data_IF_402810876855
#
_entry.id   IF_402810876855
#
_cell.length_a   1.000
_cell.length_b   1.000
_cell.length_c   1.000
_cell.angle_alpha   90.00
_cell.angle_beta   90.00
_cell.angle_gamma   90.00
#
_symmetry.space_group_name_H-M   'P 1'
#
loop_
_entity.id
_entity.type
_entity.pdbx_description
1 polymer ?
#
# COMPACT_ATOMS: atom_id res chain seq x y z
N UNK A 1 1.23 5.28 4.10
CA UNK A 1 0.72 3.86 4.00
C UNK A 1 1.97 3.08 3.11
N UNK A 2 1.88 1.97 3.17
CA UNK A 2 3.20 0.79 2.50
C UNK A 2 2.92 0.97 1.27
N UNK A 3 3.15 -0.25 0.59
CA UNK A 3 3.00 -0.94 -0.71
C UNK A 3 1.93 -1.00 -1.26
N UNK A 4 1.02 -1.65 -0.13
CA UNK A 4 -0.41 -2.14 -0.72
C UNK A 4 -1.23 -1.37 -1.33
N UNK A 5 -1.35 -0.10 -0.70
CA UNK A 5 -1.62 0.98 -1.01
C UNK A 5 -1.31 2.13 -1.98
N UNK A 6 -0.14 1.65 -2.61
CA UNK A 6 0.71 2.49 -3.06
C UNK A 6 0.69 2.66 -4.24
N UNK A 7 -0.22 3.77 -5.27
CA UNK A 7 -0.10 3.79 -6.87
C UNK A 7 0.32 4.16 -7.73
N UNK A 8 1.92 4.36 -6.81
CA UNK A 8 3.35 4.62 -7.52
C UNK A 8 3.80 6.14 -7.29
N UNK A 9 3.92 6.60 -5.74
CA UNK A 9 4.39 7.47 -5.44
C UNK A 9 5.99 7.29 -5.20
N UNK A 10 6.56 6.09 -5.45
CA UNK A 10 7.46 5.73 -4.92
C UNK A 10 8.94 5.91 -6.04
N UNK A 11 7.68 6.24 -7.45
CA UNK A 11 8.35 7.06 -9.06
C UNK A 11 8.81 7.65 -9.02
N UNK A 12 8.22 9.09 -7.79
CA UNK A 12 8.87 10.67 -8.01
C UNK A 12 9.96 10.82 -7.20
N UNK A 13 10.41 9.35 -6.82
CA UNK A 13 11.46 9.83 -5.47
C UNK A 13 12.81 8.83 -5.60
N UNK A 14 13.70 9.40 -4.90
CA UNK A 14 14.77 8.26 -4.96
C UNK A 14 14.91 7.40 -4.20
N UNK A 15 14.47 6.26 -4.21
CA UNK A 15 14.56 4.57 -3.69
C UNK A 15 14.84 3.70 -4.69
N UNK A 16 14.57 2.49 -4.24
CA UNK A 16 15.22 1.15 -5.17
C UNK A 16 13.50 0.78 -4.84
N UNK A 17 13.05 0.78 -3.58
CA UNK A 17 11.39 0.36 -3.71
C UNK A 17 10.25 0.63 -4.46
N UNK A 18 10.25 0.70 -5.53
CA UNK A 18 8.97 0.35 -6.50
C UNK A 18 9.26 -0.31 -7.97
N UNK A 19 7.75 -0.29 -8.72
CA UNK A 19 7.36 -1.30 -9.66
C UNK A 19 6.81 -0.76 -10.68
N UNK A 20 7.87 0.37 -10.83
CA UNK A 20 7.39 0.92 -12.13
C UNK A 20 8.12 0.35 -13.62
N UNK A 21 8.34 -0.96 -13.35
CA UNK A 21 9.02 -1.84 -14.53
C UNK A 21 7.80 -3.13 -14.60
N UNK A 22 7.99 -3.92 -15.66
CA UNK A 22 7.62 -5.30 -16.17
C UNK A 22 8.36 -6.28 -15.10
N UNK A 23 7.41 -7.45 -14.91
CA UNK A 23 5.89 -7.64 -14.90
C UNK A 23 5.10 -6.95 -14.34
N UNK A 24 5.18 -5.92 -13.39
CA UNK A 24 4.04 -4.98 -12.59
C UNK A 24 3.37 -4.16 -13.44
N UNK A 25 1.86 -4.26 -12.92
CA UNK A 25 1.07 -3.17 -13.93
C UNK A 25 0.43 -4.08 -15.18
N UNK A 26 1.10 -5.09 -15.77
CA UNK A 26 0.85 -5.96 -16.88
C UNK A 26 -0.84 -6.49 -17.20
N UNK A 27 -1.91 -6.25 -15.63
CA UNK A 27 -3.48 -6.11 -16.33
C UNK A 27 -3.55 -5.01 -15.89
N UNK A 28 -2.98 -3.64 -15.56
CA UNK A 28 -3.50 -2.83 -15.20
C UNK A 28 -3.33 -1.78 -16.54
N UNK A 29 -4.39 -0.77 -16.93
CA UNK A 29 -4.80 0.15 -17.24
C UNK A 29 -3.55 -0.19 -18.98
N UNK A 30 -3.70 -0.85 -19.78
CA UNK A 30 -3.03 -1.07 -21.50
C UNK A 30 -1.62 -1.55 -21.03
N UNK A 31 -2.13 -2.51 -19.74
CA UNK A 31 -0.27 -3.63 -19.55
C UNK A 31 0.89 -2.63 -18.92
N UNK A 32 0.48 -1.13 -18.66
CA UNK A 32 1.82 -0.39 -18.36
C UNK A 32 2.12 -0.64 -16.54
N UNK A 33 3.25 -0.66 -16.49
CA UNK A 33 3.80 -0.63 -14.98
C UNK A 33 3.87 1.00 -14.51
N UNK A 34 3.01 1.17 -13.43
CA UNK A 34 2.84 2.16 -12.85
C UNK A 34 3.47 2.64 -11.25
N UNK A 35 3.80 1.83 -11.15
CA UNK A 35 4.89 1.81 -9.13
C UNK A 35 3.75 0.82 -8.61
N UNK A 36 2.60 0.45 -9.06
CA UNK A 36 1.73 -0.65 -7.81
C UNK A 36 2.86 -1.66 -7.89
N UNK A 37 2.54 -1.89 -6.59
CA UNK A 37 2.82 -3.21 -6.22
C UNK A 37 2.07 -4.49 -6.44
N UNK A 38 1.61 -4.70 -8.20
CA UNK A 38 0.90 -5.84 -8.17
C UNK A 38 0.99 -6.11 -9.88
N UNK A 39 -0.45 -6.92 -10.26
CA UNK A 39 -0.31 -7.46 -11.68
C UNK A 39 -1.38 -6.07 -12.17
N UNK A 40 -1.88 -5.66 -11.25
CA UNK A 40 -3.39 -4.81 -11.32
C UNK A 40 -3.22 -3.54 -10.74
N UNK A 41 -4.62 -3.45 -10.56
CA UNK A 41 -4.87 -2.15 -9.00
C UNK A 41 -4.78 -2.74 -7.81
N UNK A 42 -4.53 -1.71 -6.98
CA UNK A 42 -4.24 -1.83 -5.77
C UNK A 42 -5.35 -1.35 -4.68
N UNK A 43 -5.25 -2.15 -3.77
CA UNK A 43 -6.48 -1.52 -2.82
C UNK A 43 -7.29 -0.01 -2.82
N UNK A 44 -5.62 0.64 -2.74
CA UNK A 44 -6.17 2.45 -2.96
C UNK A 44 -7.08 2.42 -4.22
N UNK A 45 -7.10 1.75 -5.02
CA UNK A 45 -7.91 2.08 -6.06
C UNK A 45 -9.25 2.13 -6.67
N UNK A 46 -9.30 0.12 -5.77
CA UNK A 46 -10.73 -0.40 -5.10
C UNK A 46 -11.33 0.14 -4.75
N UNK A 47 -10.89 0.68 -3.49
CA UNK A 47 -11.75 1.72 -1.97
C UNK A 47 -12.17 2.96 -3.10
N UNK A 48 -11.48 3.43 -3.60
CA UNK A 48 -11.55 4.97 -4.17
C UNK A 48 -12.74 4.63 -5.43
N UNK A 49 -13.10 3.50 -6.15
CA UNK A 49 -14.40 2.80 -7.25
C UNK A 49 -15.15 2.85 -6.03
N UNK A 50 -15.17 2.25 -4.96
CA UNK A 50 -16.11 1.77 -4.25
C UNK A 50 -17.18 2.76 -3.61
N UNK A 51 -16.15 3.85 -3.16
CA UNK A 51 -16.71 5.18 -2.78
C UNK A 51 -16.78 6.00 -3.83
N UNK A 52 -16.93 5.47 -4.99
CA UNK A 52 -17.08 6.61 -6.15
C UNK A 52 -16.53 7.86 -6.56
N UNK A 53 -15.05 7.97 -5.96
CA UNK A 53 -14.32 8.79 -5.97
C UNK A 53 -13.53 8.78 -7.33
N UNK A 54 -12.87 7.88 -7.87
CA UNK A 54 -12.25 7.67 -8.79
C UNK A 54 -12.30 5.91 -9.47
N UNK A 55 -12.51 5.47 -10.54
CA UNK A 55 -12.14 3.92 -10.86
C UNK A 55 -10.22 3.84 -10.80
N UNK A 56 -9.36 4.85 -10.84
CA UNK A 56 -7.89 4.70 -11.00
C UNK A 56 -7.60 6.03 -9.74
N UNK A 57 -6.65 5.65 -8.54
CA UNK A 57 -6.11 6.76 -7.88
C UNK A 57 -4.58 7.29 -7.77
N UNK A 58 -4.42 8.58 -8.27
CA UNK A 58 -3.09 8.74 -8.55
C UNK A 58 -2.49 9.05 -7.51
N UNK A 59 -1.28 8.83 -7.75
CA UNK A 59 -0.10 9.01 -6.68
C UNK A 59 -0.02 10.48 -6.87
N UNK A 60 0.31 11.01 -5.37
CA UNK A 60 0.25 12.34 -4.93
C UNK A 60 1.19 12.71 -5.70
N UNK A 61 2.73 12.38 -5.59
CA UNK A 61 3.83 12.46 -6.52
C UNK A 61 3.92 13.00 -7.50
N UNK A 62 2.99 12.78 -8.54
CA UNK A 62 2.86 12.41 -10.07
C UNK A 62 3.07 14.24 -10.61
N UNK A 63 4.21 14.28 -11.17
CA UNK A 63 3.81 15.96 -11.70
C UNK A 63 3.08 16.54 -12.86
N UNK A 64 2.35 15.36 -13.06
CA UNK A 64 1.71 15.32 -14.59
C UNK A 64 -0.32 15.30 -13.96
N UNK A 65 0.22 16.35 -12.70
CA UNK A 65 -1.38 16.13 -12.26
C UNK A 65 -1.74 16.79 -12.34
N UNK A 66 -3.13 17.09 -12.77
CA UNK A 66 -4.02 18.64 -13.17
C UNK A 66 -4.76 19.02 -11.63
N UNK A 67 -5.08 20.15 -11.68
CA UNK A 67 -5.74 20.49 -10.29
C UNK A 67 -7.35 19.82 -10.12
N UNK A 68 -8.21 19.32 -10.68
CA UNK A 68 -9.16 18.60 -10.57
C UNK A 68 -8.89 17.23 -10.33
N UNK A 69 -7.42 16.80 -10.52
CA UNK A 69 -7.15 15.31 -10.12
C UNK A 69 -6.79 15.43 -8.53
N UNK A 70 -5.94 16.70 -8.21
CA UNK A 70 -6.12 17.29 -7.07
C UNK A 70 -7.36 17.22 -5.70
N UNK A 71 -8.27 17.86 -6.39
CA UNK A 71 -9.23 18.18 -5.99
C UNK A 71 -10.24 16.84 -5.56
N UNK A 72 -9.90 16.12 -6.92
CA UNK A 72 -11.30 14.72 -6.83
C UNK A 72 -10.49 13.51 -6.03
N UNK A 73 -9.29 13.84 -5.62
CA UNK A 73 -8.79 12.39 -4.73
C UNK A 73 -6.76 11.68 -5.53
N UNK A 74 -6.47 11.79 -4.38
CA UNK A 74 -5.22 11.40 -5.04
C UNK A 74 -4.53 10.17 -3.97
N UNK A 75 -3.60 9.36 -4.00
CA UNK A 75 -2.95 8.73 -2.82
C UNK A 75 -1.33 9.76 -2.14
N UNK A 76 -1.49 9.07 -0.96
CA UNK A 76 0.35 9.92 -0.19
C UNK A 76 0.52 8.55 0.29
N UNK A 77 0.39 7.35 -0.10
CA UNK A 77 0.93 6.12 0.19
C UNK A 77 2.10 5.74 -0.52
N UNK A 78 3.18 5.28 -0.02
CA UNK A 78 4.55 4.77 -0.15
C UNK A 78 5.28 4.03 -0.16
N UNK A 79 5.72 3.07 -1.09
CA UNK A 79 6.20 1.58 -1.26
C UNK A 79 6.97 1.53 0.09
N UNK A 80 7.27 0.20 1.13
CA UNK A 80 7.55 0.27 1.89
C UNK A 80 8.28 0.89 3.02
N UNK A 81 7.14 1.81 3.35
CA UNK A 81 6.77 3.20 4.14
C UNK A 81 6.15 2.16 5.44
N UNK A 82 7.11 2.02 6.44
CA UNK A 82 6.73 1.10 7.98
C UNK A 82 6.17 2.42 8.93
N UNK A 83 5.67 1.55 10.07
CA UNK A 83 5.01 2.97 10.91
C UNK A 83 6.63 3.57 11.69
N UNK A 84 7.33 2.83 12.01
CA UNK A 84 8.82 3.53 11.92
C UNK A 84 9.70 4.28 11.07
N UNK A 85 9.63 5.72 11.57
CA UNK A 85 10.21 6.51 10.19
C UNK A 85 11.59 5.67 9.85
N UNK A 86 12.62 5.14 10.53
CA UNK A 86 13.78 4.76 10.38
C UNK A 86 13.63 4.02 9.55
N UNK A 87 12.47 2.77 9.12
CA UNK A 87 12.40 2.27 7.97
C UNK A 87 12.35 3.01 6.76
N UNK A 88 11.35 3.98 6.79
CA UNK A 88 11.08 4.64 5.60
C UNK A 88 13.04 5.05 5.66
N UNK A 89 13.60 5.65 6.01
CA UNK A 89 14.92 6.62 6.12
C UNK A 89 15.67 5.46 5.55
N UNK A 90 15.53 3.93 6.04
CA UNK A 90 16.47 3.12 5.43
C UNK A 90 16.48 2.86 3.87
N UNK A 91 15.18 2.86 2.99
CA UNK A 91 14.50 2.67 2.03
C UNK A 91 14.38 3.83 0.97
N UNK A 92 14.60 4.71 1.71
CA UNK A 92 14.52 6.21 1.28
C UNK A 92 13.03 6.56 0.23
N UNK A 93 12.23 6.24 1.47
CA UNK A 93 10.39 6.50 0.61
C UNK A 93 10.16 7.29 1.89
N UNK A 94 8.93 7.90 1.41
CA UNK A 94 7.99 8.86 2.65
C UNK A 94 7.28 8.48 3.71
N UNK A 95 8.31 8.48 4.53
CA UNK A 95 7.72 8.34 5.98
C UNK A 95 5.92 8.70 6.12
N UNK A 96 5.14 8.43 7.24
CA UNK A 96 4.09 8.30 7.49
C UNK A 96 3.92 10.00 7.96
N UNK A 97 4.83 10.38 8.56
CA UNK A 97 4.67 11.88 9.03
C UNK A 97 5.00 12.86 7.62
N UNK A 98 5.72 12.55 6.57
CA UNK A 98 6.26 13.23 5.58
C UNK A 98 4.51 13.12 4.63
N UNK A 99 4.17 11.67 4.71
CA UNK A 99 2.79 11.87 4.37
C UNK A 99 1.41 12.49 4.98
N UNK A 100 1.40 12.84 5.83
CA UNK A 100 0.60 13.62 6.53
C UNK A 100 1.02 15.25 6.49
N UNK A 101 2.10 15.13 6.34
CA UNK A 101 2.42 16.81 6.02
C UNK A 101 2.18 17.12 4.68
N UNK A 102 2.58 15.97 3.46
CA UNK A 102 1.81 16.28 2.31
C UNK A 102 0.14 16.33 2.21
N UNK A 103 -0.08 15.66 2.94
CA UNK A 103 -1.91 15.83 3.07
C UNK A 103 -2.42 17.68 4.04
N UNK A 104 -1.40 18.16 4.99
CA UNK A 104 -1.53 19.62 5.05
C UNK A 104 -0.89 20.20 4.42
N UNK A 105 -0.16 20.03 3.04
CA UNK A 105 0.20 20.90 2.09
C UNK A 105 -0.37 21.23 1.27
N UNK A 106 -1.63 20.15 0.77
CA UNK A 106 -2.69 20.01 -0.45
C UNK A 106 -3.55 20.77 0.38
N UNK A 107 -4.83 20.44 1.63
CA UNK A 107 -5.48 20.95 2.44
C UNK A 107 -4.72 22.73 2.58
N UNK A 108 -3.89 23.26 2.83
CA UNK A 108 -3.75 24.15 3.06
C UNK A 108 -3.53 24.96 1.45
N UNK A 109 -3.06 24.24 0.32
CA UNK A 109 -2.93 24.73 -1.09
C UNK A 109 -4.67 25.17 -1.39
N UNK A 110 -5.37 24.06 -1.08
CA UNK A 110 -6.92 24.06 -1.39
C UNK A 110 -7.77 25.39 -0.53
N UNK A 111 -6.91 25.38 0.39
CA UNK A 111 -7.71 26.19 1.36
C UNK A 111 -7.50 27.59 0.46
N UNK A 112 -6.05 28.05 0.66
CA UNK A 112 -5.45 29.47 0.19
C UNK A 112 -5.50 29.82 -1.36
N UNK A 113 -6.19 29.28 -2.70
CA UNK A 113 -6.68 29.46 -3.68
C UNK A 113 -7.94 29.74 -4.36
N UNK A 114 -8.01 30.09 -5.13
CA UNK A 114 -9.52 30.21 -5.19
C UNK A 114 -10.18 28.55 -5.66
N UNK A 115 -10.00 27.75 -5.62
CA UNK A 115 -10.13 26.14 -5.95
C UNK A 115 -10.96 26.09 -4.68
N UNK A 116 -11.20 26.92 -3.31
CA UNK A 116 -12.15 26.51 -2.52
C UNK A 116 -13.96 26.60 -3.34
N UNK A 117 -13.95 27.12 -4.40
CA UNK A 117 -15.15 27.43 -5.03
C UNK A 117 -15.71 25.96 -5.71
N UNK A 118 -14.64 25.68 -6.10
CA UNK A 118 -14.85 24.75 -7.14
C UNK A 118 -15.05 22.84 -6.16
N UNK A 119 -14.92 22.99 -4.99
CA UNK A 119 -15.01 21.99 -4.22
C UNK A 119 -16.86 22.11 -4.24
N UNK A 120 -17.48 22.01 -4.82
CA UNK A 120 -18.99 22.12 -5.31
C UNK A 120 -19.26 20.56 -4.50
N UNK A 121 -18.84 19.84 -3.25
CA UNK A 121 -19.36 18.68 -2.36
C UNK A 121 -19.21 19.14 -1.10
N UNK A 122 -20.32 19.49 -0.31
CA UNK A 122 -19.97 19.11 1.25
C UNK A 122 -19.94 17.62 1.36
N UNK A 123 -19.64 17.33 1.93
CA UNK A 123 -18.95 16.07 2.68
C UNK A 123 -17.51 14.75 2.16
N UNK A 124 -16.67 15.61 2.19
CA UNK A 124 -15.51 14.92 2.11
C UNK A 124 -13.97 15.47 2.31
N UNK A 125 -13.82 16.07 4.18
CA UNK A 125 -13.23 15.95 4.83
C UNK A 125 -12.73 14.22 4.85
N UNK A 126 -13.25 13.28 4.05
CA UNK A 126 -12.87 11.88 3.60
C UNK A 126 -11.13 11.78 3.32
N UNK A 127 -10.35 12.09 4.75
CA UNK A 127 -9.43 11.54 5.07
C UNK A 127 -9.56 10.02 4.89
N UNK A 128 -9.35 8.53 3.64
CA UNK A 128 -9.37 7.94 3.91
C UNK A 128 -8.00 7.51 4.09
N UNK A 129 -7.45 7.34 5.58
CA UNK A 129 -6.17 6.92 5.71
C UNK A 129 -6.37 5.56 5.97
N UNK A 130 -6.43 4.88 4.92
CA UNK A 130 -6.57 2.89 4.98
C UNK A 130 -5.48 2.75 5.51
N UNK A 131 -5.27 2.62 7.02
CA UNK A 131 -3.83 2.09 7.21
C UNK A 131 -3.52 0.54 7.09
N UNK A 132 -3.16 0.08 6.21
CA UNK A 132 -2.43 -1.42 5.97
C UNK A 132 -1.67 -1.27 7.10
N UNK A 133 -1.37 -2.11 8.28
CA UNK A 133 -0.30 -2.36 8.82
C UNK A 133 0.54 -3.42 7.95
N UNK A 134 1.80 -2.77 8.20
CA UNK A 134 3.09 -3.71 7.91
C UNK A 134 4.06 -3.11 8.41
N UNK A 135 4.57 -4.06 9.26
CA UNK A 135 5.78 -4.24 10.14
C UNK A 135 6.67 -5.42 9.44
N UNK A 136 7.20 -4.53 8.03
CA UNK A 136 8.31 -4.84 6.92
C UNK A 136 9.60 -3.97 7.96
N UNK A 137 9.66 -3.75 9.26
CA UNK A 137 10.73 -4.06 10.30
C UNK A 137 11.43 -5.27 9.72
N UNK A 138 12.14 -5.23 8.70
CA UNK A 138 13.70 -5.90 9.12
C UNK A 138 13.45 -7.49 8.92
N UNK A 139 12.73 -8.00 8.83
CA UNK A 139 12.47 -9.49 8.67
C UNK A 139 13.51 -10.27 8.02
N UNK A 140 13.44 -9.41 6.75
CA UNK A 140 14.09 -10.27 5.71
C UNK A 140 15.74 -9.67 5.36
N UNK A 141 16.29 -8.78 6.41
CA UNK A 141 17.23 -8.32 6.74
C UNK A 141 17.87 -9.49 7.73
N UNK A 142 17.28 -10.19 8.61
CA UNK A 142 17.89 -10.33 10.09
C UNK A 142 17.29 -11.81 10.12
N UNK A 143 17.50 -12.94 9.29
CA UNK A 143 17.69 -14.64 9.05
C UNK A 143 19.01 -14.67 10.19
N UNK A 144 19.63 -13.60 10.88
CA UNK A 144 20.92 -13.79 11.71
C UNK A 144 20.17 -14.13 13.42
N UNK A 145 20.53 -15.22 13.81
CA UNK A 145 20.19 -15.31 15.80
C UNK A 145 20.68 -14.03 16.49
N UNK A 146 21.51 -13.31 15.94
CA UNK A 146 22.42 -12.17 17.12
C UNK A 146 21.36 -11.26 16.99
N UNK A 147 20.12 -11.20 16.99
CA UNK A 147 19.22 -9.91 17.02
C UNK A 147 17.60 -9.82 17.59
N UNK A 148 18.00 -10.93 18.56
CA UNK A 148 16.19 -11.05 18.96
C UNK A 148 15.91 -10.11 20.44
N UNK A 149 17.09 -8.62 20.50
CA UNK A 149 17.09 -8.14 21.15
C UNK A 149 16.33 -6.88 20.45
N UNK A 150 16.22 -7.04 18.72
CA UNK A 150 15.99 -5.79 18.32
C UNK A 150 14.72 -6.14 17.96
N UNK A 151 13.72 -7.28 18.10
CA UNK A 151 11.93 -7.59 17.36
C UNK A 151 11.66 -6.36 18.80
N UNK A 152 11.79 -6.57 20.10
CA UNK A 152 11.26 -6.08 21.37
C UNK A 152 11.00 -4.57 20.96
N UNK A 153 11.78 -3.90 20.35
CA UNK A 153 12.13 -2.63 20.48
C UNK A 153 11.16 -1.97 18.97
N UNK A 154 10.76 -2.99 18.35
CA UNK A 154 9.80 -1.95 17.04
C UNK A 154 8.50 -2.84 17.48
N UNK A 155 8.14 -3.35 18.45
CA UNK A 155 6.81 -3.49 18.48
C UNK A 155 6.05 -1.90 18.29
N UNK A 156 5.09 -1.42 17.52
CA UNK A 156 4.78 -0.49 18.12
C UNK A 156 3.86 0.00 18.96
N UNK A 157 4.02 0.92 19.81
CA UNK A 157 3.26 0.82 21.19
C UNK A 157 1.74 1.36 20.46
N UNK A 158 0.64 0.57 21.05
CA UNK A 158 -0.58 1.36 20.90
C UNK A 158 -1.01 2.71 21.03
N UNK A 159 0.03 3.05 22.01
CA UNK A 159 0.18 5.11 21.99
C UNK A 159 0.44 5.50 20.63
N UNK A 160 1.22 4.99 20.00
CA UNK A 160 1.88 5.41 18.74
C UNK A 160 1.03 5.72 17.50
N UNK A 161 -0.11 4.86 17.83
CA UNK A 161 -1.21 4.48 16.82
C UNK A 161 -2.23 5.56 17.22
N UNK A 162 -2.66 5.97 18.65
CA UNK A 162 -3.49 6.71 19.10
C UNK A 162 -3.00 8.11 18.75
N UNK A 163 -1.75 8.69 18.56
CA UNK A 163 -0.98 9.54 18.02
C UNK A 163 -1.24 9.93 16.74
N UNK A 164 -1.21 8.95 15.84
CA UNK A 164 -1.55 9.25 14.44
C UNK A 164 -2.80 9.34 14.15
N UNK A 165 -4.05 8.60 14.73
CA UNK A 165 -5.64 8.80 14.47
C UNK A 165 -5.54 10.10 15.11
N UNK A 166 -5.01 10.69 16.42
CA UNK A 166 -5.60 12.27 16.93
C UNK A 166 -4.83 12.77 15.87
N UNK A 167 -3.55 12.96 14.85
CA UNK A 167 -3.15 13.89 14.17
C UNK A 167 -3.99 13.80 13.39
N UNK A 168 -4.76 12.39 12.31
CA UNK A 168 -5.35 12.85 11.67
C UNK A 168 -6.53 13.37 11.95
N UNK A 169 -7.06 13.05 12.96
CA UNK A 169 -8.85 14.08 13.29
C UNK A 169 -8.33 15.10 13.36
N UNK A 170 -7.00 15.89 14.50
CA UNK A 170 -6.69 17.27 14.25
C UNK A 170 -6.44 18.17 13.17
N UNK A 171 -6.24 17.11 11.74
CA UNK A 171 -6.05 17.83 10.57
C UNK A 171 -7.71 17.52 9.91
N UNK A 172 -8.76 17.10 10.47
CA UNK A 172 -10.36 17.30 9.73
C UNK A 172 -10.24 15.89 9.53
N UNK A 173 -9.75 14.81 9.88
CA UNK A 173 -10.30 13.33 9.38
C UNK A 173 -11.81 13.20 10.01
N UNK A 174 -12.77 13.02 9.47
CA UNK A 174 -14.24 12.72 9.80
C UNK A 174 -14.60 11.20 10.08
N UNK A 175 -13.86 10.66 8.99
CA UNK A 175 -14.54 9.09 8.61
C UNK A 175 -13.12 8.28 8.24
N UNK A 176 -12.39 7.60 9.48
CA UNK A 176 -11.04 6.58 9.30
C UNK A 176 -11.26 5.42 9.22
N UNK A 177 -10.96 4.79 8.29
CA UNK A 177 -10.75 3.29 8.13
C UNK A 177 -9.42 2.25 8.74
N UNK A 178 -9.58 2.05 9.73
CA UNK A 178 -8.50 1.33 10.02
C UNK A 178 -8.36 -0.36 9.66
N UNK A 179 -7.14 -0.52 8.73
CA UNK A 179 -7.09 -2.05 8.40
C UNK A 179 -6.71 -2.87 9.34
N UNK A 180 -7.03 -3.94 9.50
CA UNK A 180 -5.97 -4.90 10.84
C UNK A 180 -4.76 -5.28 9.79
N UNK A 181 -3.43 -6.09 10.28
CA UNK A 181 -2.41 -6.87 9.74
C UNK A 181 -3.29 -7.82 9.33
N UNK A 182 -2.80 -7.86 7.33
CA UNK A 182 -2.94 -9.42 6.82
C UNK A 182 -2.49 -10.45 8.14
N UNK A 183 -3.28 -11.84 7.58
CA UNK A 183 -2.44 -13.03 7.88
C UNK A 183 -0.79 -13.35 7.59
N UNK A 184 -0.27 -12.14 8.28
CA UNK A 184 1.45 -12.27 7.35
C UNK A 184 1.93 -13.24 7.38
N UNK A 185 1.91 -14.71 8.07
CA UNK A 185 2.36 -16.22 8.41
C UNK A 185 1.85 -16.46 7.14
N UNK A 186 0.73 -16.25 6.09
CA UNK A 186 0.19 -16.88 5.05
C UNK A 186 1.06 -16.34 3.89
N UNK A 187 2.28 -15.11 4.11
CA UNK A 187 2.07 -14.42 2.53
C UNK A 187 3.81 -15.84 2.23
N UNK A 188 3.86 -16.11 1.14
CA UNK A 188 5.09 -16.80 0.34
C UNK A 188 6.66 -16.62 1.11
N UNK A 189 6.67 -15.34 1.05
CA UNK A 189 7.98 -15.05 1.82
C UNK A 189 8.17 -15.82 2.95
N UNK A 190 7.24 -15.59 3.86
CA UNK A 190 7.21 -15.82 5.31
C UNK A 190 6.67 -17.37 5.57
N UNK A 191 5.96 -17.65 4.43
CA UNK A 191 6.17 -19.48 4.65
C UNK A 191 7.06 -20.41 4.11
N UNK A 192 8.00 -19.11 3.47
CA UNK A 192 9.55 -19.92 2.92
C UNK A 192 10.24 -19.61 4.13
N UNK A 193 10.45 -18.67 4.41
CA UNK A 193 11.21 -18.29 5.33
C UNK A 193 11.36 -18.90 7.07
N UNK A 194 9.55 -19.04 7.56
CA UNK A 194 9.56 -19.40 8.96
C UNK A 194 8.73 -20.35 8.85
N UNK A 195 8.67 -21.14 7.86
CA UNK A 195 7.66 -22.44 7.68
C UNK A 195 8.30 -23.82 8.02
N UNK A 196 8.00 -25.07 8.86
CA UNK A 196 8.59 -26.09 8.96
C UNK A 196 8.53 -26.78 7.46
N UNK A 197 9.29 -28.11 7.33
CA UNK A 197 8.74 -28.73 6.60
C UNK A 197 7.26 -29.34 6.05
N UNK A 198 6.47 -29.34 6.83
CA UNK A 198 5.35 -29.65 7.19
C UNK A 198 4.06 -28.47 6.87
N UNK A 199 4.38 -28.10 5.63
CA UNK A 199 3.62 -27.18 5.38
C UNK A 199 1.70 -27.49 5.71
N UNK A 200 1.41 -26.76 6.13
CA UNK A 200 0.03 -27.97 6.71
C UNK A 200 -1.07 -27.56 5.85
N UNK A 201 -0.48 -26.73 5.23
CA UNK A 201 -1.43 -26.90 3.65
C UNK A 201 -0.43 -27.52 2.23
N UNK A 202 -1.06 -28.64 2.04
CA UNK A 202 -0.07 -29.34 0.37
C UNK A 202 -0.04 -28.27 -0.73
N UNK A 203 -1.14 -27.19 -0.77
CA UNK A 203 -0.74 -26.65 -1.68
C UNK A 203 -1.63 -25.17 -1.92
N UNK A 204 -0.84 -24.59 -1.21
CA UNK A 204 -1.67 -22.75 -1.76
C UNK A 204 -0.73 -22.53 -2.39
N UNK A 205 -0.37 -22.54 -3.98
CA UNK A 205 0.12 -22.34 -5.11
C UNK A 205 0.97 -20.98 -4.78
N UNK A 206 2.01 -21.47 -5.47
CA UNK A 206 3.08 -20.33 -4.89
C UNK A 206 2.68 -18.91 -5.74
N UNK A 207 3.33 -17.94 -5.77
CA UNK A 207 3.40 -16.91 -6.31
C UNK A 207 3.53 -16.80 -7.77
N UNK A 208 2.64 -15.62 -8.83
CA UNK A 208 2.87 -15.55 -9.79
C UNK A 208 4.41 -15.33 -10.18
N UNK A 209 5.21 -14.20 -9.55
CA UNK A 209 5.88 -13.84 -10.42
C UNK A 209 7.49 -14.20 -8.97
N UNK A 210 8.46 -14.59 -9.55
CA UNK A 210 9.94 -14.69 -9.38
C UNK A 210 10.08 -16.17 -9.04
N UNK A 211 10.44 -16.62 -7.63
CA UNK A 211 10.57 -17.95 -7.01
C UNK A 211 9.65 -18.02 -5.35
N UNK A 212 9.55 -16.62 -5.27
CA UNK A 212 8.66 -17.23 -3.50
C UNK A 212 9.55 -16.53 -2.41
N UNK A 213 10.78 -16.21 -2.64
CA UNK A 213 12.11 -16.46 -1.55
C UNK A 213 12.57 -14.96 -1.26
N UNK A 214 12.67 -14.35 -2.09
CA UNK A 214 13.79 -12.82 -2.15
C UNK A 214 12.56 -11.62 -2.89
N UNK A 215 11.93 -12.21 -3.59
CA UNK A 215 10.59 -10.90 -4.30
C UNK A 215 10.34 -9.64 -3.28
N UNK A 216 10.43 -9.53 -2.46
CA UNK A 216 10.35 -8.53 -1.01
C UNK A 216 11.51 -7.64 -0.85
N UNK A 217 12.27 -8.24 -1.19
CA UNK A 217 13.91 -7.33 -1.86
C UNK A 217 13.96 -7.18 -2.50
N UNK A 218 13.70 -7.72 -3.48
CA UNK A 218 14.55 -7.54 -5.06
C UNK A 218 13.11 -8.39 -5.63
N UNK A 219 12.30 -6.71 -6.36
CA UNK A 219 11.49 -7.10 -7.44
C UNK A 219 11.70 -7.48 -8.32
N UNK A 220 10.38 -7.92 -8.80
CA UNK A 220 10.31 -9.18 -10.31
C UNK A 220 10.50 -7.90 -11.06
N UNK A 221 11.48 -8.56 -12.03
CA UNK A 221 11.93 -7.24 -13.32
C UNK A 221 11.66 -8.22 -14.24
N UNK A 222 12.16 -8.12 -15.43
CA UNK A 222 12.05 -8.51 -17.07
C UNK A 222 12.64 -9.87 -17.13
N UNK A 223 13.79 -9.96 -16.24
CA UNK A 223 14.81 -11.05 -15.96
C UNK A 223 14.18 -12.01 -15.13
N UNK A 224 12.98 -11.52 -14.42
CA UNK A 224 12.47 -12.43 -13.35
C UNK A 224 12.30 -14.12 -14.58
N UNK A 225 12.75 -14.81 -13.71
CA UNK A 225 12.52 -16.34 -14.43
C UNK A 225 11.02 -16.90 -13.69
N UNK A 226 10.38 -17.44 -14.36
CA UNK A 226 9.36 -18.10 -13.61
C UNK A 226 7.81 -17.31 -13.65
N UNK A 227 7.79 -16.17 -14.19
CA UNK A 227 6.60 -15.08 -14.29
C UNK A 227 5.48 -15.80 -14.87
N UNK A 228 4.45 -16.17 -14.45
CA UNK A 228 3.34 -17.23 -14.21
C UNK A 228 2.28 -16.19 -15.86
N UNK A 229 1.95 -17.14 -16.87
CA UNK A 229 1.29 -16.94 -17.78
C UNK A 229 0.12 -16.08 -17.62
N UNK A 230 -0.52 -16.99 -16.33
CA UNK A 230 -1.83 -16.15 -16.27
C UNK A 230 -2.13 -16.48 -15.20
N UNK A 231 -2.51 -14.90 -14.42
CA UNK A 231 -1.97 -14.60 -12.99
C UNK A 231 -3.38 -15.06 -12.53
N UNK A 232 -4.45 -15.26 -12.99
CA UNK A 232 -5.97 -15.54 -12.09
C UNK A 232 -6.25 -16.29 -11.49
N UNK A 233 -4.80 -17.61 -11.54
CA UNK A 233 -4.97 -19.14 -10.61
C UNK A 233 -4.08 -19.24 -9.63
N UNK A 234 -3.62 -17.74 -9.07
CA UNK A 234 -2.67 -17.17 -8.08
C UNK A 234 -3.42 -16.10 -7.22
N UNK A 235 -3.07 -16.28 -5.85
CA UNK A 235 -3.38 -15.18 -4.59
C UNK A 235 -2.63 -14.09 -4.83
N UNK A 236 -1.21 -14.65 -4.94
CA UNK A 236 -0.08 -13.88 -4.60
C UNK A 236 0.55 -13.08 -6.27
N UNK A 237 0.70 -12.09 -6.34
CA UNK A 237 1.66 -11.50 -7.60
C UNK A 237 3.08 -11.92 -7.70
N UNK A 238 3.70 -11.18 -5.86
CA UNK A 238 5.53 -11.69 -5.58
C UNK A 238 5.32 -12.46 -4.56
N UNK A 239 6.24 -12.23 -3.91
CA UNK A 239 5.99 -13.16 -2.77
C UNK A 239 6.00 -12.34 -1.58
N UNK A 240 5.18 -11.29 -1.81
CA UNK A 240 4.33 -10.40 -0.51
C UNK A 240 2.94 -9.89 -1.01
N UNK A 241 3.17 -9.45 -2.48
CA UNK A 241 1.69 -8.35 -2.64
C UNK A 241 0.29 -9.40 -3.17
N UNK A 242 -0.68 -9.54 -3.26
CA UNK A 242 -1.87 -9.93 -3.96
C UNK A 242 -1.84 -9.56 -5.31
N UNK A 243 -2.08 -10.25 -5.93
CA UNK A 243 -2.83 -10.13 -7.32
C UNK A 243 -3.97 -9.30 -7.05
N UNK A 244 -4.22 -8.56 -8.28
CA UNK A 244 -5.48 -7.40 -8.68
C UNK A 244 -6.97 -8.17 -7.97
N UNK A 245 -6.46 -9.20 -8.46
CA UNK A 245 -8.30 -10.26 -8.24
C UNK A 245 -8.31 -10.14 -6.74
N UNK A 246 -7.16 -10.82 -6.27
CA UNK A 246 -7.04 -11.35 -4.36
C UNK A 246 -7.10 -10.09 -4.12
N UNK A 247 -6.82 -8.61 -4.26
CA UNK A 247 -7.65 -7.18 -3.32
C UNK A 247 -8.93 -7.22 -3.84
N UNK A 248 -9.60 -7.24 -4.74
CA UNK A 248 -10.76 -6.98 -5.11
C UNK A 248 -11.48 -7.58 -4.22
N UNK A 249 -11.15 -9.06 -4.05
CA UNK A 249 -11.80 -9.68 -3.42
C UNK A 249 -11.97 -10.00 -1.90
N UNK A 250 -10.81 -9.48 -1.40
CA UNK A 250 -10.23 -8.80 0.11
C UNK A 250 -10.98 -7.38 0.45
N UNK A 251 -11.03 -6.66 -0.54
CA UNK A 251 -11.44 -5.42 0.15
C UNK A 251 -12.35 -4.91 -0.25
N UNK A 252 -13.72 -6.25 -1.20
CA UNK A 252 -14.90 -6.34 -0.73
C UNK A 252 -15.52 -7.03 0.34
N UNK A 253 -15.07 -8.19 1.06
CA UNK A 253 -15.20 -8.81 2.08
C UNK A 253 -14.80 -7.96 3.52
N UNK A 254 -13.86 -6.30 3.29
CA UNK A 254 -13.94 -6.08 4.19
C UNK A 254 -14.37 -4.64 4.48
N UNK A 255 -14.81 -4.39 3.38
CA UNK A 255 -15.80 -3.29 3.01
C UNK A 255 -17.15 -3.76 2.56
N UNK A 256 -18.09 -4.06 3.72
CA UNK A 256 -18.91 -4.76 3.12
C UNK A 256 -20.19 -3.68 3.26
N UNK A 257 -21.53 -3.68 2.50
CA UNK A 257 -22.38 -2.35 2.69
C UNK A 257 -22.58 -1.97 4.32
N UNK A 258 -22.39 -3.12 5.24
CA UNK A 258 -22.72 -2.53 6.73
C UNK A 258 -21.82 -1.36 6.52
N UNK A 259 -20.51 -1.83 6.53
CA UNK A 259 -19.14 -0.56 6.76
C UNK A 259 -19.04 0.32 5.92
N UNK A 260 -19.50 0.07 4.36
CA UNK A 260 -19.69 1.47 3.85
C UNK A 260 -20.65 2.28 4.12
N UNK A 261 -21.86 1.83 4.66
CA UNK A 261 -22.95 2.53 5.01
C UNK A 261 -22.32 3.36 6.29
N UNK A 262 -21.58 3.11 6.75
CA UNK A 262 -21.25 4.28 7.99
C UNK A 262 -20.21 5.13 7.65
N UNK A 263 -20.02 5.29 6.04
CA UNK A 263 -19.01 6.03 5.10
C UNK A 263 -20.08 7.27 4.97
N UNK A 264 -21.28 7.03 5.09
CA UNK A 264 -22.21 7.99 3.90
C UNK A 264 -23.21 8.82 4.78
#
# INVERSE_FOLDING_TARGET
MDSIVDPGNNDYIKTLVKCNFPPYGRDFNGGKPTGRFSNGGVPSDIIAEIFNVKKTLPAYLDPNLKQQDLLSGVSFASGGAGYDPLTARLVSVLSLSESTAAVQRLQNQVKGSSWRKEIRFHSVQKAYSLYAWEVMTLQILISQPLLENIITTFRPTPISWLNQLHVSYCEGARRVGVLSLPPIGCVPSQRTLSGNVFRGFEAVTGECCGTGNIEVSIMCNPYSVHTCRDASKYIFWDSYHPIEKSYEILTHLVLDDNIINKFF
#
